data_IF_214238124600
#
_entry.id   IF_214238124600
#
_cell.length_a   1.000
_cell.length_b   1.000
_cell.length_c   1.000
_cell.angle_alpha   90.00
_cell.angle_beta   90.00
_cell.angle_gamma   90.00
#
_symmetry.space_group_name_H-M   'P 1'
#
loop_
_entity.id
_entity.type
_entity.pdbx_description
1 polymer ?
#
# COMPACT_ATOMS: atom_id res chain seq x y z
N UNK A 1 3.59 -12.55 -25.94
CA UNK A 1 2.44 -13.04 -25.88
C UNK A 1 1.88 -11.44 -25.44
N UNK A 2 0.55 -10.55 -25.49
CA UNK A 2 0.17 -9.62 -24.84
C UNK A 2 -1.20 -9.86 -24.52
N UNK A 3 -1.45 -9.36 -22.91
CA UNK A 3 -2.97 -9.58 -22.42
C UNK A 3 -3.47 -8.29 -22.02
N UNK A 4 -4.59 -8.32 -22.72
CA UNK A 4 -5.57 -7.25 -22.52
C UNK A 4 -6.72 -7.55 -21.94
N UNK A 5 -7.31 -6.94 -20.57
CA UNK A 5 -8.67 -6.83 -20.27
C UNK A 5 -9.45 -5.55 -20.24
N UNK A 6 -10.56 -5.68 -20.56
CA UNK A 6 -11.35 -4.26 -20.99
C UNK A 6 -10.09 -3.15 -21.91
N UNK A 7 -10.46 -2.98 -22.74
CA UNK A 7 -8.98 -2.31 -23.24
C UNK A 7 -7.27 -1.75 -22.59
N UNK A 8 -7.45 -2.38 -21.29
CA UNK A 8 -6.43 -2.30 -20.55
C UNK A 8 -5.30 -3.30 -20.86
N UNK A 9 -3.94 -3.34 -20.81
CA UNK A 9 -3.10 -3.72 -20.99
C UNK A 9 -2.42 -4.51 -19.18
N UNK A 10 -2.89 -6.03 -19.40
CA UNK A 10 -2.59 -6.40 -17.82
C UNK A 10 -1.15 -6.65 -18.05
N UNK A 11 -0.27 -7.45 -18.76
CA UNK A 11 0.81 -7.95 -18.91
C UNK A 11 1.58 -8.38 -20.25
N UNK A 12 2.79 -7.98 -20.69
CA UNK A 12 3.28 -8.49 -21.88
C UNK A 12 4.17 -10.16 -21.32
N UNK A 13 3.85 -10.76 -21.74
CA UNK A 13 4.75 -11.75 -21.26
C UNK A 13 5.77 -12.20 -21.91
N UNK A 14 6.97 -12.44 -21.35
CA UNK A 14 8.40 -12.78 -21.88
C UNK A 14 8.85 -13.72 -21.54
N UNK A 15 9.70 -14.62 -22.73
CA UNK A 15 10.67 -16.04 -22.37
C UNK A 15 11.30 -15.56 -20.27
N UNK A 16 11.91 -15.14 -20.50
CA UNK A 16 12.30 -14.77 -19.00
C UNK A 16 11.48 -14.21 -17.73
N UNK A 17 9.98 -13.86 -18.03
CA UNK A 17 9.11 -13.10 -16.77
C UNK A 17 8.18 -12.65 -17.59
N UNK A 18 7.50 -11.34 -17.34
CA UNK A 18 6.58 -10.87 -17.53
C UNK A 18 6.96 -9.06 -16.94
N UNK A 19 6.52 -8.40 -18.51
CA UNK A 19 6.21 -6.81 -18.23
C UNK A 19 4.88 -6.64 -17.61
N UNK A 20 5.02 -5.55 -16.91
CA UNK A 20 3.35 -5.25 -16.19
C UNK A 20 3.94 -3.31 -16.34
N UNK A 21 2.51 -2.81 -16.62
CA UNK A 21 1.98 -1.64 -16.62
C UNK A 21 1.71 -1.44 -15.25
N UNK A 22 2.21 -0.50 -14.83
CA UNK A 22 2.10 0.75 -13.96
C UNK A 22 1.40 2.11 -14.05
N UNK A 23 0.32 2.08 -13.53
CA UNK A 23 -1.12 3.41 -13.67
C UNK A 23 -1.06 3.74 -12.66
N UNK A 24 -0.56 5.29 -12.97
CA UNK A 24 -0.53 6.12 -11.57
C UNK A 24 -1.37 7.30 -12.39
N UNK A 25 -2.08 8.07 -11.33
CA UNK A 25 -2.89 9.04 -11.61
C UNK A 25 -1.66 10.26 -12.41
N UNK A 26 -1.85 10.71 -13.46
CA UNK A 26 -1.46 12.11 -13.05
C UNK A 26 0.19 11.67 -13.92
N UNK A 27 0.80 10.68 -14.25
CA UNK A 27 1.94 10.29 -14.15
C UNK A 27 1.89 9.57 -15.77
N UNK A 28 3.07 9.50 -16.87
CA UNK A 28 3.28 8.48 -17.35
C UNK A 28 3.03 7.14 -17.37
N UNK A 29 2.62 6.38 -17.86
CA UNK A 29 2.42 5.08 -17.55
C UNK A 29 4.23 4.15 -17.50
N UNK A 30 4.14 3.76 -16.41
CA UNK A 30 5.60 3.13 -15.98
C UNK A 30 5.50 1.81 -16.34
N UNK A 31 7.09 1.06 -16.85
CA UNK A 31 6.89 -0.28 -17.10
C UNK A 31 8.03 -1.16 -15.88
N UNK A 32 7.13 -2.14 -14.90
CA UNK A 32 7.78 -2.75 -14.38
C UNK A 32 8.42 -4.74 -14.36
N UNK A 33 9.56 -4.84 -14.43
CA UNK A 33 9.73 -6.10 -15.13
C UNK A 33 9.21 -7.19 -13.94
N UNK A 34 8.86 -8.34 -14.25
CA UNK A 34 9.09 -9.40 -13.16
C UNK A 34 10.25 -10.22 -13.59
N UNK A 35 10.84 -10.94 -13.10
CA UNK A 35 11.50 -12.19 -13.69
C UNK A 35 10.89 -13.15 -13.06
N UNK A 36 10.96 -14.58 -13.74
CA UNK A 36 10.79 -15.88 -13.62
C UNK A 36 11.96 -16.67 -13.16
N UNK A 37 12.78 -17.07 -11.96
CA UNK A 37 13.28 -18.11 -12.14
C UNK A 37 12.58 -19.13 -12.19
N UNK A 38 13.42 -19.93 -13.43
CA UNK A 38 12.88 -21.70 -13.66
C UNK A 38 13.48 -22.94 -13.19
N UNK A 39 13.42 -23.50 -12.82
CA UNK A 39 14.30 -24.72 -12.28
C UNK A 39 14.61 -25.89 -13.35
N UNK A 40 15.32 -27.00 -13.31
CA UNK A 40 15.92 -27.56 -14.68
C UNK A 40 14.60 -28.35 -15.39
N UNK A 41 13.82 -28.31 -14.97
CA UNK A 41 12.49 -28.96 -15.45
C UNK A 41 11.42 -27.74 -16.10
N UNK A 42 11.77 -26.53 -15.94
CA UNK A 42 11.25 -25.44 -16.31
C UNK A 42 10.12 -24.65 -15.71
N UNK A 43 9.79 -25.38 -14.40
CA UNK A 43 8.72 -24.46 -13.55
C UNK A 43 9.63 -23.86 -12.98
N UNK A 44 8.59 -22.72 -13.15
CA UNK A 44 8.40 -21.30 -12.26
C UNK A 44 8.41 -21.50 -10.52
N UNK A 45 9.65 -20.79 -10.56
CA UNK A 45 9.86 -21.14 -8.38
C UNK A 45 9.74 -19.89 -7.66
N UNK A 46 10.01 -18.60 -9.08
CA UNK A 46 10.12 -17.54 -7.65
C UNK A 46 10.21 -16.48 -9.01
N UNK A 47 8.79 -15.56 -8.94
CA UNK A 47 8.69 -14.47 -9.10
C UNK A 47 9.57 -13.49 -8.46
N UNK A 48 10.59 -12.42 -9.74
CA UNK A 48 11.11 -11.52 -8.62
C UNK A 48 10.68 -10.15 -9.87
N UNK A 49 10.41 -9.30 -8.45
CA UNK A 49 9.82 -7.72 -9.18
C UNK A 49 10.65 -7.13 -9.14
N UNK A 50 10.76 -5.98 -10.32
CA UNK A 50 11.83 -4.83 -10.04
C UNK A 50 11.25 -3.69 -9.79
N UNK A 51 10.30 -3.66 -9.49
CA UNK A 51 9.32 -2.55 -9.17
C UNK A 51 9.72 -2.18 -7.18
N UNK A 52 10.18 -1.25 -6.99
CA UNK A 52 10.19 -1.13 -5.71
C UNK A 52 9.04 -0.26 -5.48
N UNK A 53 8.41 -0.53 -4.28
CA UNK A 53 6.99 0.29 -3.77
C UNK A 53 7.58 0.23 -2.11
N UNK A 54 7.96 1.65 -1.81
CA UNK A 54 8.31 2.14 -0.54
C UNK A 54 7.23 2.74 -0.47
N UNK A 55 6.03 2.38 -0.13
CA UNK A 55 5.04 3.31 0.93
C UNK A 55 5.21 2.77 2.60
N UNK A 56 5.70 3.92 3.42
CA UNK A 56 5.85 4.17 4.23
C UNK A 56 4.57 4.44 5.08
N UNK A 57 3.56 2.86 5.78
CA UNK A 57 2.53 3.53 6.59
C UNK A 57 3.06 4.08 8.00
N UNK A 58 3.28 5.05 7.97
CA UNK A 58 3.36 5.48 9.71
C UNK A 58 1.85 6.25 10.48
N UNK A 59 1.53 6.28 11.52
CA UNK A 59 0.60 6.64 12.68
C UNK A 59 0.99 7.47 13.62
N UNK A 60 1.05 8.86 12.91
CA UNK A 60 1.36 10.23 13.94
C UNK A 60 0.38 10.60 14.91
N UNK A 61 -0.32 10.18 15.04
CA UNK A 61 -1.20 10.83 16.07
C UNK A 61 -1.76 12.61 16.28
N UNK A 62 -1.45 12.77 14.79
CA UNK A 62 -1.70 14.30 14.77
C UNK A 62 -3.37 14.75 14.48
N UNK A 63 -3.91 15.77 15.01
CA UNK A 63 -5.37 15.58 15.24
C UNK A 63 -6.01 15.84 13.74
N UNK A 64 -5.17 16.34 12.94
CA UNK A 64 -5.28 17.07 12.05
C UNK A 64 -5.46 15.68 10.62
N UNK A 65 -4.89 14.42 10.90
CA UNK A 65 -4.88 13.25 9.81
C UNK A 65 -6.02 12.11 11.05
N UNK A 66 -6.09 12.54 12.01
CA UNK A 66 -6.90 11.29 12.65
C UNK A 66 -7.81 10.87 12.21
N UNK A 67 -8.66 11.28 11.10
CA UNK A 67 -9.44 11.01 9.91
C UNK A 67 -9.13 9.54 9.29
N UNK A 68 -7.78 10.39 8.67
CA UNK A 68 -7.28 9.22 7.84
C UNK A 68 -6.50 8.14 8.30
N UNK A 69 -5.83 8.64 9.46
CA UNK A 69 -5.12 7.34 10.46
C UNK A 69 -6.32 6.48 10.72
N UNK A 70 -7.67 7.00 11.12
CA UNK A 70 -8.29 6.02 11.79
C UNK A 70 -8.71 5.09 10.28
N UNK A 71 -8.84 5.60 9.32
CA UNK A 71 -9.28 4.74 8.02
C UNK A 71 -8.78 3.99 7.58
N UNK A 72 -7.64 3.60 8.08
CA UNK A 72 -6.30 2.89 7.55
C UNK A 72 -5.54 1.89 8.79
N UNK A 73 -5.36 2.35 9.64
CA UNK A 73 -5.02 1.61 10.64
C UNK A 73 -6.12 0.84 12.02
N UNK A 74 -6.33 -0.01 12.06
CA UNK A 74 -7.48 -0.66 13.29
C UNK A 74 -7.28 -0.26 14.79
N UNK A 75 -7.84 0.05 15.47
CA UNK A 75 -7.80 -0.12 17.03
C UNK A 75 -6.94 1.01 17.46
N UNK A 76 -6.75 2.51 16.86
CA UNK A 76 -6.16 3.33 16.66
C UNK A 76 -6.51 4.46 18.18
N UNK A 77 -8.22 3.86 18.52
CA UNK A 77 -8.78 5.01 19.08
C UNK A 77 -7.94 4.46 21.01
N UNK A 78 -7.76 2.87 20.68
CA UNK A 78 -7.39 2.18 22.04
C UNK A 78 -6.53 2.83 22.85
N UNK A 79 -5.22 2.73 21.50
CA UNK A 79 -3.53 2.94 21.82
C UNK A 79 -3.61 4.60 22.07
N UNK A 80 -4.91 5.38 21.84
CA UNK A 80 -4.39 6.85 22.59
C UNK A 80 -5.77 6.93 23.98
N UNK A 81 -5.47 6.00 24.62
CA UNK A 81 -5.46 5.91 26.00
C UNK A 81 -4.74 6.54 26.83
N UNK A 82 -3.77 7.82 26.40
CA UNK A 82 -3.69 8.90 27.64
C UNK A 82 -4.31 9.19 28.37
N UNK A 83 -4.01 9.15 29.54
CA UNK A 83 -4.27 9.35 30.62
C UNK A 83 -5.63 9.98 30.89
N UNK A 84 -6.65 10.03 30.93
CA UNK A 84 -7.49 10.71 31.44
C UNK A 84 -7.64 11.56 32.69
N UNK A 85 -6.74 12.63 32.85
CA UNK A 85 -6.73 13.61 34.00
C UNK A 85 -8.19 14.08 34.43
N UNK A 86 -8.99 13.88 35.30
CA UNK A 86 -10.47 13.60 35.23
C UNK A 86 -10.31 15.16 35.87
N UNK A 87 -10.27 16.52 35.11
CA UNK A 87 -10.58 17.43 35.54
C UNK A 87 -12.21 17.60 36.08
N UNK A 88 -12.39 17.20 36.66
CA UNK A 88 -13.32 17.22 37.94
C UNK A 88 -13.77 18.07 39.31
N UNK A 89 -13.34 19.53 39.39
CA UNK A 89 -13.30 20.94 40.28
C UNK A 89 -12.87 22.05 39.00
N UNK A 90 -14.19 22.99 39.24
CA UNK A 90 -15.01 23.50 39.41
C UNK A 90 -15.56 24.81 39.24
N UNK A 91 -16.84 25.05 39.59
CA UNK A 91 -18.13 26.04 39.26
C UNK A 91 -18.98 25.49 39.96
N UNK A 92 -19.67 26.08 41.41
CA UNK A 92 -19.74 27.63 41.67
C UNK A 92 -20.89 28.62 41.35
N UNK A 93 -22.03 28.30 41.85
CA UNK A 93 -23.33 29.02 41.45
C UNK A 93 -24.45 28.77 41.20
N UNK A 94 -25.07 28.35 42.43
CA UNK A 94 -26.38 28.72 43.03
C UNK A 94 -26.74 28.70 44.31
#
# INVERSE_FOLDING_TARGET
MFLYKKDTLQYISHEEGRIRPVYDSGIAVRYAWDYFEKDHLGNTRIALGMQTDTSVYAATMETAKGAYENAIFADIDKSDSGCKCRKKWRKGGM
#
